data_IF_690134016003
#
_entry.id   IF_690134016003
#
_cell.length_a   1.000
_cell.length_b   1.000
_cell.length_c   1.000
_cell.angle_alpha   90.00
_cell.angle_beta   90.00
_cell.angle_gamma   90.00
#
_symmetry.space_group_name_H-M   'P 1'
#
loop_
_entity.id
_entity.type
_entity.pdbx_description
1 polymer ?
#
# COMPACT_ATOMS: atom_id res chain seq x y z
N UNK A 1 14.77 -16.88 -4.55
CA UNK A 1 14.55 -16.23 -5.58
C UNK A 1 12.70 -16.60 -5.41
N UNK A 2 11.74 -16.01 -5.51
CA UNK A 2 10.13 -16.14 -5.22
C UNK A 2 9.77 -16.80 -6.90
N UNK A 3 9.26 -18.16 -7.04
CA UNK A 3 8.59 -18.89 -7.95
C UNK A 3 7.46 -17.99 -8.84
N UNK A 4 7.70 -17.47 -9.85
CA UNK A 4 6.89 -17.22 -10.54
C UNK A 4 5.02 -17.94 -10.41
N UNK A 5 5.48 -18.94 -10.44
CA UNK A 5 4.07 -20.21 -10.53
C UNK A 5 2.79 -20.05 -9.03
N UNK A 6 3.97 -19.45 -7.72
CA UNK A 6 3.87 -19.54 -6.75
C UNK A 6 3.33 -18.22 -6.66
N UNK A 7 3.47 -17.09 -7.19
CA UNK A 7 2.68 -15.54 -6.80
C UNK A 7 1.25 -16.00 -8.13
N UNK A 8 1.45 -16.08 -9.12
CA UNK A 8 0.02 -16.28 -10.28
C UNK A 8 -0.68 -17.19 -9.48
N UNK A 9 -0.49 -18.01 -8.65
CA UNK A 9 -1.39 -19.03 -8.00
C UNK A 9 -1.76 -18.00 -6.55
N UNK A 10 -0.86 -17.61 -6.14
CA UNK A 10 -1.49 -16.89 -4.70
C UNK A 10 -2.43 -15.68 -5.64
N UNK A 11 -2.50 -14.96 -6.48
CA UNK A 11 -3.25 -14.09 -7.19
C UNK A 11 -4.42 -14.38 -7.68
N UNK A 12 -4.53 -15.57 -8.18
CA UNK A 12 -5.58 -16.18 -8.62
C UNK A 12 -6.53 -16.61 -7.04
N UNK A 13 -6.45 -16.33 -5.98
CA UNK A 13 -7.77 -16.47 -5.10
C UNK A 13 -7.86 -15.09 -4.68
N UNK A 14 -7.48 -13.99 -5.14
CA UNK A 14 -7.69 -12.68 -4.61
C UNK A 14 -9.37 -12.23 -5.58
N UNK A 15 -10.17 -11.40 -4.46
CA UNK A 15 -10.84 -10.93 -5.09
C UNK A 15 -10.55 -9.72 -5.81
N UNK A 16 -10.26 -9.71 -7.44
CA UNK A 16 -9.65 -8.87 -8.08
C UNK A 16 -10.88 -7.32 -8.37
N UNK A 17 -11.77 -7.33 -8.08
CA UNK A 17 -12.57 -6.26 -7.75
C UNK A 17 -12.14 -5.50 -6.09
N UNK A 18 -11.52 -6.16 -5.15
CA UNK A 18 -11.26 -5.25 -4.28
C UNK A 18 -9.43 -5.16 -4.37
N UNK A 19 -8.59 -5.33 -4.58
CA UNK A 19 -7.31 -5.11 -5.01
C UNK A 19 -7.16 -3.95 -4.33
N UNK A 20 -5.73 -3.61 -3.17
CA UNK A 20 -5.15 -2.69 -3.05
C UNK A 20 -3.41 -2.44 -3.18
N UNK A 21 -2.91 -1.36 -3.34
CA UNK A 21 -1.94 -1.37 -3.56
C UNK A 21 -1.60 -0.55 -1.98
N UNK A 22 -0.13 -1.89 -1.55
CA UNK A 22 0.20 -1.69 -0.32
C UNK A 22 2.03 -0.92 -0.73
N UNK A 23 2.36 0.38 0.25
CA UNK A 23 3.90 0.05 0.19
C UNK A 23 4.15 0.60 1.51
N UNK A 24 5.44 0.42 2.01
CA UNK A 24 5.96 1.18 3.21
C UNK A 24 5.94 2.46 2.93
N UNK A 25 5.38 2.97 4.19
CA UNK A 25 5.70 4.36 4.12
C UNK A 25 6.83 5.17 4.24
N UNK A 26 8.18 4.80 3.11
CA UNK A 26 9.33 5.58 3.07
C UNK A 26 9.63 6.13 1.49
N UNK A 27 10.57 7.19 1.27
CA UNK A 27 10.89 7.11 -0.11
C UNK A 27 10.35 7.71 -1.15
N UNK A 28 8.83 6.82 -1.61
CA UNK A 28 8.25 7.40 -3.25
C UNK A 28 6.98 7.17 -2.88
N UNK A 29 6.54 6.72 -1.47
CA UNK A 29 5.38 6.13 -1.38
C UNK A 29 4.06 7.44 -1.25
N UNK A 30 4.23 8.86 -0.99
CA UNK A 30 3.35 9.62 -1.46
C UNK A 30 3.26 9.61 -3.32
N UNK A 31 4.09 9.32 -4.38
CA UNK A 31 3.83 9.13 -5.70
C UNK A 31 3.05 7.86 -5.62
N UNK A 32 3.40 7.51 -5.52
CA UNK A 32 3.02 5.39 -5.38
C UNK A 32 1.02 5.34 -4.91
N UNK A 33 0.68 5.96 -3.70
CA UNK A 33 -0.28 6.00 -3.44
C UNK A 33 -0.91 7.29 -4.12
N UNK A 34 -0.81 8.58 -4.62
CA UNK A 34 -1.60 9.37 -5.27
C UNK A 34 -1.47 8.24 -6.83
N UNK A 35 -0.92 7.94 -7.57
CA UNK A 35 -0.83 7.01 -8.93
C UNK A 35 -2.02 5.78 -8.59
N UNK A 36 -1.91 4.93 -7.50
CA UNK A 36 -2.91 3.94 -7.49
C UNK A 36 -4.09 4.72 -7.23
N UNK A 37 -4.44 5.52 -5.80
CA UNK A 37 -5.40 6.17 -6.24
C UNK A 37 -6.16 6.95 -7.57
N UNK A 38 -5.62 7.62 -8.25
CA UNK A 38 -6.07 7.99 -9.65
C UNK A 38 -6.62 7.05 -10.33
N UNK A 39 -5.66 5.51 -10.33
CA UNK A 39 -6.31 4.22 -11.17
C UNK A 39 -7.57 3.89 -10.03
N UNK A 40 -7.86 4.10 -9.57
CA UNK A 40 -8.92 3.29 -8.36
C UNK A 40 -8.68 2.42 -7.55
N UNK A 41 -7.01 2.47 -7.11
CA UNK A 41 -7.10 1.49 -6.34
C UNK A 41 -7.09 1.82 -4.54
N UNK A 42 -7.62 1.01 -3.55
CA UNK A 42 -7.33 1.12 -2.39
C UNK A 42 -6.22 1.09 -2.31
N UNK A 43 -5.40 2.40 -0.96
CA UNK A 43 -4.04 2.04 -0.80
C UNK A 43 -4.08 2.03 0.88
N UNK A 44 -2.93 1.21 0.85
CA UNK A 44 -2.12 1.02 2.32
C UNK A 44 -0.92 1.29 2.92
N UNK A 45 -0.53 2.32 3.99
CA UNK A 45 0.73 2.23 4.30
C UNK A 45 1.39 1.53 5.04
N UNK A 46 2.36 0.98 5.41
CA UNK A 46 2.91 0.18 5.90
C UNK A 46 3.94 1.06 6.65
N UNK A 47 3.76 1.02 8.19
CA UNK A 47 4.24 2.32 9.13
C UNK A 47 5.46 1.19 10.38
N UNK A 48 6.37 1.67 11.04
CA UNK A 48 6.47 1.30 12.29
C UNK A 48 6.58 1.94 13.50
N UNK A 49 4.98 1.69 13.99
CA UNK A 49 4.75 2.55 15.28
C UNK A 49 3.87 3.40 15.04
N UNK A 50 3.61 4.84 15.07
CA UNK A 50 2.24 5.18 14.97
C UNK A 50 2.55 6.21 13.44
N UNK A 51 1.52 6.70 12.51
CA UNK A 51 1.25 6.67 11.26
C UNK A 51 1.65 7.99 11.22
N UNK A 52 2.60 8.17 10.33
CA UNK A 52 3.84 9.27 10.11
C UNK A 52 2.54 10.42 9.58
N UNK A 53 2.75 11.79 10.63
CA UNK A 53 1.49 12.62 10.50
C UNK A 53 1.58 13.48 8.93
N UNK A 54 3.22 13.51 7.93
CA UNK A 54 3.09 14.31 7.15
C UNK A 54 2.23 13.92 5.99
N UNK A 55 1.85 12.34 6.01
CA UNK A 55 1.01 12.21 5.40
C UNK A 55 -0.94 13.06 5.20
N UNK A 56 -1.03 13.84 6.30
CA UNK A 56 -1.73 14.28 6.57
C UNK A 56 -1.84 16.11 5.41
N UNK A 57 -0.33 16.42 5.26
CA UNK A 57 -0.69 17.65 4.65
C UNK A 57 -0.79 17.15 2.64
N UNK A 58 -1.21 15.67 2.66
CA UNK A 58 -1.11 15.22 1.14
C UNK A 58 -2.65 14.31 0.94
N UNK A 59 -3.53 15.31 1.32
CA UNK A 59 -4.68 14.06 1.37
C UNK A 59 -4.85 13.22 -0.05
N UNK A 60 -4.53 13.51 -1.15
CA UNK A 60 -4.84 13.09 -2.25
C UNK A 60 -3.60 11.73 -2.30
N UNK A 61 -2.76 11.98 -1.88
CA UNK A 61 -0.96 10.98 -1.33
C UNK A 61 -1.02 10.51 0.09
N UNK A 62 -2.11 10.51 0.88
CA UNK A 62 -2.45 10.16 1.92
C UNK A 62 -2.82 8.22 1.68
N UNK A 63 -2.18 6.85 2.12
CA UNK A 63 -2.95 6.17 2.23
C UNK A 63 -4.07 6.17 3.27
N UNK A 64 -5.35 4.88 2.13
CA UNK A 64 -6.58 4.61 2.98
C UNK A 64 -6.76 4.27 4.26
N UNK A 65 -5.81 3.82 4.24
CA UNK A 65 -5.47 2.88 5.68
C UNK A 65 -3.95 2.64 6.31
N UNK A 66 -3.59 2.99 7.31
CA UNK A 66 -2.46 2.57 7.77
C UNK A 66 -2.23 1.28 8.41
N UNK A 67 -1.15 -0.06 8.57
CA UNK A 67 -0.79 -0.79 8.89
C UNK A 67 0.68 -0.47 10.01
N UNK A 68 0.33 -0.59 10.76
CA UNK A 68 1.57 -0.44 12.20
C UNK A 68 1.69 -1.55 12.14
N UNK A 69 3.24 -1.56 12.34
CA UNK A 69 3.78 -3.05 12.77
C UNK A 69 4.50 -2.03 14.49
N UNK A 70 4.98 -3.01 15.07
CA UNK A 70 5.97 -2.95 16.04
C UNK A 70 7.10 -2.92 16.06
N UNK A 71 7.99 -3.81 14.94
CA UNK A 71 9.60 -3.75 15.00
C UNK A 71 8.90 -4.65 13.45
N UNK A 72 10.58 -4.72 12.83
CA UNK A 72 10.61 -5.40 11.76
C UNK A 72 11.85 -6.51 11.74
#
# INVERSE_FOLDING_TARGET
MVPKAGITGLLSSYDQKKMAVATVCSHTSLQIFDGARREGFRTIGICIGQPPRFYDAFPKAKPDMFFSVKSY
#
